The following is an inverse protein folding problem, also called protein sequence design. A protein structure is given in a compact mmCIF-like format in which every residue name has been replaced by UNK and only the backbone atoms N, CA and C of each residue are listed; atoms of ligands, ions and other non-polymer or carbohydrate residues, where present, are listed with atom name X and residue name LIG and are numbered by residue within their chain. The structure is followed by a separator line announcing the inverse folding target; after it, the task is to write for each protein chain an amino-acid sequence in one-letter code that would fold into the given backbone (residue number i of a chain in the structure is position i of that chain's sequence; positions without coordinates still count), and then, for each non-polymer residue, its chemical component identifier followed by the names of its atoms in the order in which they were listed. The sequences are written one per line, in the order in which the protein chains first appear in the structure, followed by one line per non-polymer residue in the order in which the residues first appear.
data_IF_069495406913
#
_entry.id   IF_069495406913
#
_cell.length_a   1.000
_cell.length_b   1.000
_cell.length_c   1.000
_cell.angle_alpha   90.00
_cell.angle_beta   90.00
_cell.angle_gamma   90.00
#
_symmetry.space_group_name_H-M   'P 1'
#
loop_
_entity.id
_entity.type
_entity.pdbx_description
1 polymer ?
#
# COMPACT_ATOMS: atom_id res chain seq x y z
N UNK A 1 14.98 -22.56 76.42
CA UNK A 1 14.96 -21.48 76.19
C UNK A 1 16.52 -21.16 76.13
N UNK A 2 17.28 -20.84 75.17
CA UNK A 2 17.00 -19.48 74.47
C UNK A 2 17.96 -19.69 73.33
N UNK A 3 17.23 -19.57 71.78
CA UNK A 3 17.51 -19.35 70.66
C UNK A 3 18.47 -17.84 70.85
N UNK A 4 19.40 -17.96 70.83
CA UNK A 4 20.81 -16.56 70.45
C UNK A 4 21.74 -17.68 69.76
N UNK A 5 21.98 -17.48 68.19
CA UNK A 5 23.23 -17.54 67.79
C UNK A 5 23.60 -18.37 66.32
N UNK A 6 22.33 -18.98 65.93
CA UNK A 6 22.18 -19.53 64.73
C UNK A 6 22.25 -18.73 63.42
N UNK A 7 22.18 -17.88 63.56
CA UNK A 7 22.03 -16.07 62.32
C UNK A 7 23.54 -16.25 61.62
N UNK A 8 24.04 -16.51 62.45
CA UNK A 8 25.38 -15.89 61.85
C UNK A 8 27.16 -16.82 61.40
N UNK A 9 26.15 -17.98 60.71
CA UNK A 9 27.15 -18.92 60.22
C UNK A 9 26.60 -20.14 58.81
N UNK A 10 25.73 -19.76 58.16
CA UNK A 10 25.13 -20.30 57.03
C UNK A 10 25.85 -19.51 56.04
N UNK A 11 26.91 -19.59 56.10
CA UNK A 11 27.62 -18.99 54.70
C UNK A 11 28.64 -19.91 54.75
N UNK A 12 29.29 -20.89 53.41
CA UNK A 12 30.79 -21.53 53.29
C UNK A 12 30.65 -22.90 54.25
N UNK A 13 29.70 -24.05 53.17
CA UNK A 13 30.19 -25.51 53.19
C UNK A 13 29.45 -26.04 52.97
N UNK A 14 28.79 -26.15 51.48
CA UNK A 14 28.45 -27.49 50.99
C UNK A 14 28.68 -27.48 49.09
N UNK A 15 29.90 -27.41 49.17
CA UNK A 15 30.46 -28.19 48.12
C UNK A 15 31.00 -29.06 48.52
N UNK A 16 30.91 -30.29 47.26
CA UNK A 16 31.62 -31.66 47.49
C UNK A 16 30.86 -33.01 48.09
N UNK A 17 29.71 -33.34 47.94
CA UNK A 17 29.47 -34.65 47.95
C UNK A 17 29.24 -35.25 46.44
N UNK A 18 30.06 -35.69 45.55
CA UNK A 18 30.52 -36.51 44.47
C UNK A 18 30.04 -37.31 45.23
N UNK A 19 29.57 -38.80 45.21
CA UNK A 19 29.74 -40.04 44.47
C UNK A 19 28.33 -40.66 44.77
N UNK A 20 28.54 -41.30 43.16
CA UNK A 20 27.44 -42.52 43.19
C UNK A 20 26.64 -43.43 43.62
N UNK A 21 25.30 -43.06 42.81
CA UNK A 21 24.27 -43.82 43.14
C UNK A 21 23.76 -44.45 41.61
N UNK A 22 24.61 -45.61 41.09
CA UNK A 22 24.12 -46.30 40.30
C UNK A 22 22.43 -47.21 40.65
N UNK A 23 21.49 -46.62 39.62
CA UNK A 23 20.20 -46.57 39.72
C UNK A 23 19.41 -47.06 38.48
N UNK A 24 18.94 -48.02 38.07
CA UNK A 24 18.57 -48.33 36.55
C UNK A 24 17.52 -47.16 35.99
N UNK A 25 17.62 -45.91 35.67
CA UNK A 25 16.90 -44.94 34.68
C UNK A 25 16.84 -45.32 33.56
N UNK A 26 15.12 -45.73 32.82
CA UNK A 26 15.16 -45.47 32.00
C UNK A 26 15.60 -44.09 31.41
N UNK A 27 16.36 -44.19 30.51
CA UNK A 27 16.40 -43.17 28.81
C UNK A 27 15.27 -43.23 28.30
N UNK A 28 14.77 -41.87 29.07
CA UNK A 28 13.71 -41.45 28.29
C UNK A 28 14.13 -40.34 27.07
N UNK A 29 14.15 -41.38 26.16
CA UNK A 29 14.09 -41.04 24.84
C UNK A 29 14.02 -39.77 24.58
N UNK A 30 14.10 -38.56 24.50
CA UNK A 30 13.49 -37.30 24.38
C UNK A 30 13.29 -37.05 22.44
N UNK A 31 12.00 -37.04 21.94
CA UNK A 31 12.31 -36.86 20.49
C UNK A 31 13.44 -35.65 20.07
N UNK A 32 14.58 -36.58 19.09
CA UNK A 32 15.15 -35.50 18.71
C UNK A 32 14.15 -34.35 17.78
N UNK A 33 14.27 -33.03 18.02
CA UNK A 33 13.72 -32.41 17.16
C UNK A 33 13.96 -32.14 15.97
N UNK A 34 13.76 -33.19 14.99
CA UNK A 34 14.52 -32.80 13.23
C UNK A 34 14.39 -31.56 13.04
N UNK A 35 15.47 -30.84 13.04
CA UNK A 35 15.66 -29.77 12.08
C UNK A 35 15.79 -30.01 11.05
N UNK A 36 14.65 -30.25 10.36
CA UNK A 36 14.60 -30.49 8.78
C UNK A 36 15.84 -29.30 8.27
N UNK A 37 16.10 -29.73 6.93
CA UNK A 37 16.83 -29.25 6.24
C UNK A 37 16.45 -28.33 6.09
N UNK A 38 17.51 -26.79 6.07
CA UNK A 38 16.34 -25.56 5.68
C UNK A 38 15.86 -25.85 4.54
N UNK A 39 14.89 -25.84 4.19
CA UNK A 39 14.31 -25.45 2.98
C UNK A 39 14.53 -23.81 2.52
N UNK A 40 14.41 -23.91 1.01
CA UNK A 40 14.52 -22.31 0.41
C UNK A 40 13.36 -21.53 1.30
N UNK A 41 13.61 -20.35 1.53
CA UNK A 41 12.73 -19.85 2.42
C UNK A 41 11.39 -19.36 1.15
N UNK A 42 10.24 -18.73 1.48
CA UNK A 42 9.21 -18.77 0.63
C UNK A 42 9.32 -17.45 0.37
N UNK A 43 10.19 -17.04 -1.15
CA UNK A 43 10.41 -15.67 -1.40
C UNK A 43 8.90 -14.78 -1.68
N UNK A 44 9.04 -13.68 -0.97
CA UNK A 44 7.72 -12.66 -0.94
C UNK A 44 8.33 -11.38 -1.62
N UNK A 45 7.33 -10.69 -2.41
CA UNK A 45 7.27 -9.55 -2.79
C UNK A 45 6.60 -8.25 -2.35
N UNK A 46 6.80 -7.38 -1.93
CA UNK A 46 5.83 -5.99 -1.03
C UNK A 46 6.01 -5.40 -2.50
N UNK A 47 5.00 -4.21 -2.91
CA UNK A 47 4.86 -3.70 -3.53
C UNK A 47 5.85 -2.18 -2.95
N UNK A 48 5.43 -1.62 -2.15
CA UNK A 48 6.29 -0.71 -1.62
C UNK A 48 6.63 -0.72 -0.54
N UNK A 49 7.49 -0.06 0.49
CA UNK A 49 8.25 0.25 1.82
C UNK A 49 7.02 0.02 2.87
N UNK A 50 5.60 0.63 3.25
CA UNK A 50 5.03 0.13 3.82
C UNK A 50 4.58 -1.03 4.08
N UNK A 51 4.28 -1.61 3.12
CA UNK A 51 3.82 -3.41 2.78
C UNK A 51 5.51 -4.01 3.15
N UNK A 52 6.38 -3.35 2.91
CA UNK A 52 7.40 -4.03 3.10
C UNK A 52 7.66 -4.32 4.69
N UNK A 53 7.42 -3.32 5.71
CA UNK A 53 7.85 -3.51 6.93
C UNK A 53 6.23 -4.35 7.40
N UNK A 54 5.25 -4.41 7.41
CA UNK A 54 4.18 -5.00 7.52
C UNK A 54 4.87 -6.13 7.76
N UNK A 55 4.85 -6.80 5.96
CA UNK A 55 5.28 -8.50 5.79
C UNK A 55 6.52 -8.68 6.39
N UNK A 56 7.38 -7.83 6.49
CA UNK A 56 8.61 -8.04 6.97
C UNK A 56 8.38 -8.49 8.51
N UNK A 57 7.38 -7.69 9.23
CA UNK A 57 7.02 -7.96 10.74
C UNK A 57 6.67 -9.49 10.73
N UNK A 58 5.41 -9.26 10.37
CA UNK A 58 4.85 -10.70 9.87
C UNK A 58 5.60 -12.08 9.63
N UNK A 59 6.16 -11.71 8.42
CA UNK A 59 7.22 -13.27 8.10
C UNK A 59 8.31 -13.03 8.60
N UNK A 60 9.40 -12.02 9.45
CA UNK A 60 10.33 -11.91 10.03
C UNK A 60 11.50 -13.16 9.14
N UNK A 61 12.17 -13.82 10.05
CA UNK A 61 13.22 -14.80 9.52
C UNK A 61 12.66 -15.86 8.55
N UNK A 62 11.52 -16.25 8.33
CA UNK A 62 10.71 -17.07 7.83
C UNK A 62 10.49 -16.88 6.02
N UNK A 63 10.64 -15.83 5.49
CA UNK A 63 10.57 -15.19 4.42
C UNK A 63 11.94 -14.35 3.82
N UNK A 64 11.79 -14.38 2.17
CA UNK A 64 12.69 -13.56 1.59
C UNK A 64 12.11 -12.54 1.26
N UNK A 65 12.46 -11.93 1.51
CA UNK A 65 11.49 -10.50 1.01
C UNK A 65 12.02 -9.47 -0.01
N UNK A 66 11.51 -9.27 -0.78
CA UNK A 66 11.89 -7.93 -2.03
C UNK A 66 10.85 -6.87 -2.07
N UNK A 67 11.23 -5.50 -1.53
CA UNK A 67 10.43 -4.60 -1.54
C UNK A 67 10.38 -3.79 -2.68
N UNK A 68 9.41 -3.46 -3.93
CA UNK A 68 9.96 -2.75 -4.95
C UNK A 68 10.23 -1.48 -5.07
N UNK A 69 9.45 -0.88 -4.54
CA UNK A 69 9.61 0.19 -4.54
C UNK A 69 10.17 1.18 -2.86
N UNK A 70 11.38 1.22 -2.53
CA UNK A 70 11.94 1.34 -1.44
C UNK A 70 11.39 2.63 -0.60
N UNK A 71 12.26 2.74 0.53
CA UNK A 71 11.69 4.07 1.60
C UNK A 71 12.15 5.55 0.35
N UNK A 72 11.24 6.56 0.48
CA UNK A 72 11.30 7.75 -0.05
C UNK A 72 10.85 7.76 -1.81
N UNK A 73 10.35 6.47 -2.36
CA UNK A 73 9.96 6.47 -3.73
C UNK A 73 8.46 6.70 -3.50
N UNK A 74 7.73 6.99 -4.89
CA UNK A 74 7.00 7.34 -5.22
C UNK A 74 6.17 5.88 -5.62
N UNK A 75 4.96 5.35 -5.33
CA UNK A 75 4.44 4.23 -5.53
C UNK A 75 3.59 4.48 -6.68
N UNK A 76 3.44 5.90 -6.56
CA UNK A 76 1.99 6.19 -8.04
C UNK A 76 2.48 6.43 -8.99
N UNK A 77 3.93 7.09 -9.36
CA UNK A 77 5.16 7.07 -10.57
C UNK A 77 6.07 6.70 -10.57
N UNK A 78 6.12 4.92 -9.85
CA UNK A 78 7.31 3.99 -10.11
C UNK A 78 7.30 3.55 -11.14
N UNK A 79 8.87 3.91 -11.53
CA UNK A 79 8.68 3.25 -13.29
C UNK A 79 9.49 1.68 -13.28
N UNK A 80 8.88 0.51 -12.93
CA UNK A 80 9.69 -0.95 -12.72
C UNK A 80 10.56 -1.03 -13.94
N UNK A 81 11.86 -1.61 -13.34
CA UNK A 81 13.11 -1.91 -13.85
C UNK A 81 13.35 -3.48 -14.46
N UNK A 82 13.73 -3.87 -15.37
CA UNK A 82 14.11 -5.66 -15.22
C UNK A 82 14.19 -6.55 -14.56
N UNK A 83 14.74 -5.81 -13.30
CA UNK A 83 15.14 -6.78 -12.01
C UNK A 83 13.93 -6.87 -11.48
N UNK A 84 12.93 -6.23 -11.05
CA UNK A 84 11.82 -6.24 -10.55
C UNK A 84 10.83 -7.61 -11.57
N UNK A 85 11.37 -7.66 -12.90
CA UNK A 85 10.18 -8.75 -13.54
C UNK A 85 11.05 -10.02 -12.84
N UNK A 86 12.07 -9.91 -12.76
CA UNK A 86 12.67 -11.14 -12.14
C UNK A 86 12.43 -11.42 -10.91
N UNK A 87 11.97 -10.68 -9.73
CA UNK A 87 11.76 -10.49 -8.88
C UNK A 87 10.26 -11.28 -8.66
N UNK A 88 9.77 -10.87 -9.63
CA UNK A 88 8.14 -11.38 -9.83
C UNK A 88 8.30 -12.57 -10.01
N UNK A 89 9.07 -13.04 -10.66
CA UNK A 89 8.75 -14.30 -11.20
C UNK A 89 9.34 -15.29 -10.55
N UNK A 90 10.79 -15.02 -9.26
CA UNK A 90 11.15 -15.75 -8.26
C UNK A 90 10.34 -15.81 -7.15
N UNK A 91 8.81 -15.10 -7.00
CA UNK A 91 8.13 -14.63 -5.97
C UNK A 91 7.26 -16.26 -5.78
N UNK A 92 7.17 -16.64 -4.77
CA UNK A 92 6.08 -17.84 -4.18
C UNK A 92 4.46 -16.65 -4.01
N UNK A 93 4.92 -15.41 -3.23
CA UNK A 93 3.71 -14.15 -2.88
C UNK A 93 4.29 -13.02 -2.93
N UNK A 94 2.96 -12.04 -4.07
CA UNK A 94 3.60 -10.84 -4.25
C UNK A 94 2.15 -10.25 -3.22
N UNK A 95 2.56 -9.16 -2.48
CA UNK A 95 1.73 -7.98 -1.28
C UNK A 95 1.72 -6.78 -2.30
N UNK A 96 0.68 -6.53 -2.85
CA UNK A 96 0.05 -4.98 -3.12
C UNK A 96 -1.10 -4.29 -2.29
N UNK A 97 -1.35 -3.21 -2.72
CA UNK A 97 -2.06 -2.38 -1.69
C UNK A 97 -3.36 -2.80 -2.28
N UNK A 98 -3.27 -2.35 -2.92
CA UNK A 98 -4.67 -2.47 -4.42
C UNK A 98 -5.36 -1.00 -4.56
N UNK A 99 -6.57 -0.95 -4.70
CA UNK A 99 -7.20 0.18 -5.08
C UNK A 99 -6.70 1.57 -5.78
N UNK A 100 -6.13 0.52 -7.03
CA UNK A 100 -5.55 1.15 -8.09
C UNK A 100 -4.01 1.78 -7.94
N UNK A 101 -3.42 2.03 -6.41
CA UNK A 101 -2.28 2.43 -6.09
C UNK A 101 -1.13 2.03 -7.55
N UNK A 102 -0.81 1.07 -7.59
CA UNK A 102 0.05 0.66 -8.33
C UNK A 102 -0.67 0.30 -9.38
N UNK A 103 -0.91 1.05 -10.31
CA UNK A 103 -1.33 0.93 -11.84
C UNK A 103 -0.32 0.75 -12.45
N UNK A 104 1.32 0.58 -12.26
CA UNK A 104 2.40 -0.05 -13.24
C UNK A 104 1.81 -1.69 -13.15
N UNK A 105 1.30 -2.19 -11.98
CA UNK A 105 1.86 -3.73 -11.54
C UNK A 105 1.16 -4.69 -12.29
N UNK A 106 -0.31 -4.65 -13.03
CA UNK A 106 -0.64 -5.38 -14.03
C UNK A 106 0.48 -5.74 -15.42
N UNK A 107 0.92 -4.62 -15.81
CA UNK A 107 1.80 -4.45 -16.98
C UNK A 107 3.12 -5.21 -16.48
N UNK A 108 3.91 -5.58 -15.52
CA UNK A 108 4.53 -5.64 -15.06
C UNK A 108 4.32 -7.11 -14.76
N UNK A 109 3.45 -7.54 -13.83
CA UNK A 109 2.98 -8.70 -14.00
C UNK A 109 2.93 -9.60 -15.05
N UNK A 110 2.53 -8.73 -16.17
CA UNK A 110 1.81 -9.74 -17.37
C UNK A 110 3.06 -9.88 -17.97
N UNK A 111 4.27 -8.93 -17.64
CA UNK A 111 5.46 -9.11 -18.65
C UNK A 111 6.22 -9.57 -18.28
N UNK A 112 6.43 -10.03 -17.08
CA UNK A 112 7.19 -10.92 -15.98
C UNK A 112 6.94 -12.92 -16.20
N UNK A 113 5.60 -12.57 -16.72
CA UNK A 113 5.37 -14.24 -17.04
C UNK A 113 5.04 -14.98 -15.71
N UNK A 114 5.20 -14.11 -14.30
CA UNK A 114 4.68 -14.42 -13.48
C UNK A 114 3.43 -15.48 -13.22
N UNK A 115 3.37 -16.59 -12.15
CA UNK A 115 2.63 -16.88 -11.87
C UNK A 115 2.46 -17.38 -10.22
N UNK A 116 3.32 -16.04 -9.54
CA UNK A 116 3.08 -15.86 -7.85
C UNK A 116 1.33 -15.38 -7.82
N UNK A 117 1.21 -15.69 -6.37
CA UNK A 117 -0.32 -15.08 -6.27
C UNK A 117 -0.19 -14.26 -5.51
N UNK A 118 -1.18 -13.03 -6.24
CA UNK A 118 -1.39 -11.77 -5.80
C UNK A 118 -2.18 -11.43 -4.62
N UNK A 119 -1.56 -10.78 -3.63
CA UNK A 119 -2.51 -10.35 -2.65
C UNK A 119 -2.71 -8.95 -2.41
N UNK A 120 -3.53 -8.28 -2.56
CA UNK A 120 -4.38 -6.71 -2.57
C UNK A 120 -4.79 -6.89 -0.83
N UNK A 121 -3.62 -6.14 -0.16
CA UNK A 121 -4.25 -5.96 1.12
C UNK A 121 -5.16 -5.42 1.72
N UNK A 122 -5.81 -4.86 0.55
CA UNK A 122 -7.03 -3.23 0.80
C UNK A 122 -8.16 -4.33 0.90
N UNK A 123 -8.23 -6.32 0.16
CA UNK A 123 -9.13 -6.67 0.27
C UNK A 123 -10.32 -7.08 1.36
N UNK A 124 -11.67 -6.33 1.25
CA UNK A 124 -12.31 -6.44 2.68
C UNK A 124 -12.32 -4.86 3.33
N UNK A 125 -11.13 -4.22 2.97
CA UNK A 125 -11.56 -2.66 3.44
C UNK A 125 -12.61 -2.14 2.71
N UNK A 126 -13.32 -1.31 3.70
CA UNK A 126 -14.70 -0.32 2.82
C UNK A 126 -13.35 1.08 2.38
N UNK A 127 -13.64 1.06 0.93
CA UNK A 127 -13.24 2.18 0.27
C UNK A 127 -13.70 3.42 0.40
N UNK A 128 -12.95 4.39 0.57
CA UNK A 128 -13.49 5.77 0.59
C UNK A 128 -13.18 5.86 -0.72
N UNK A 129 -14.60 6.94 -1.42
CA UNK A 129 -14.50 7.01 -2.93
C UNK A 129 -13.68 8.71 -2.71
N UNK A 130 -13.12 9.19 -3.57
CA UNK A 130 -12.79 10.41 -4.02
C UNK A 130 -13.72 11.12 -4.33
N UNK A 131 -13.45 12.28 -3.78
CA UNK A 131 -14.32 13.63 -3.45
C UNK A 131 -14.12 14.00 -4.78
N UNK A 132 -15.11 13.84 -5.99
CA UNK A 132 -15.33 14.18 -7.35
C UNK A 132 -14.94 15.54 -6.87
N UNK A 133 -13.89 16.35 -7.83
CA UNK A 133 -13.48 17.70 -7.96
C UNK A 133 -14.52 17.73 -9.07
N UNK A 134 -15.68 18.98 -8.03
CA UNK A 134 -16.90 19.65 -8.70
C UNK A 134 -16.94 19.51 -10.66
N UNK A 135 -17.38 17.91 -11.23
CA UNK A 135 -17.85 18.30 -12.59
C UNK A 135 -18.91 17.45 -12.21
N UNK A 136 -19.71 18.80 -12.01
CA UNK A 136 -21.40 19.20 -12.11
C UNK A 136 -21.66 19.14 -13.93
N UNK A 137 -21.71 17.80 -14.61
CA UNK A 137 -22.65 17.31 -15.64
C UNK A 137 -23.79 17.91 -15.18
N UNK A 138 -24.28 18.79 -15.49
CA UNK A 138 -25.43 19.64 -16.15
C UNK A 138 -25.31 18.73 -17.48
N UNK A 139 -26.40 17.92 -17.49
CA UNK A 139 -27.00 17.63 -18.57
C UNK A 139 -28.15 18.75 -18.79
N UNK A 140 -27.81 19.21 -19.22
CA UNK A 140 -28.84 20.06 -20.38
C UNK A 140 -29.12 18.91 -21.46
N UNK A 141 -30.15 18.02 -21.23
CA UNK A 141 -31.11 18.05 -22.13
C UNK A 141 -31.90 18.76 -23.10
N UNK A 142 -31.41 19.90 -24.00
CA UNK A 142 -32.20 20.71 -24.64
C UNK A 142 -32.43 18.99 -25.99
N UNK A 143 -33.51 19.06 -25.60
CA UNK A 143 -34.38 18.46 -26.71
C UNK A 143 -34.74 19.86 -28.04
N UNK A 144 -33.89 19.54 -28.75
CA UNK A 144 -34.65 20.14 -30.47
C UNK A 144 -35.46 19.49 -31.14
N UNK A 145 -36.84 19.18 -31.03
CA UNK A 145 -37.91 18.85 -31.81
C UNK A 145 -37.76 18.52 -33.48
N UNK A 146 -37.66 17.85 -33.89
CA UNK A 146 -37.96 17.93 -35.34
C UNK A 146 -39.45 19.01 -35.40
N UNK A 147 -39.88 19.68 -36.38
CA UNK A 147 -40.77 19.55 -37.13
C UNK A 147 -40.46 20.74 -38.62
N UNK A 148 -41.33 20.22 -39.51
CA UNK A 148 -41.33 20.70 -41.05
C UNK A 148 -41.33 21.83 -41.31
N UNK A 149 -40.48 22.21 -42.27
CA UNK A 149 -41.26 22.62 -43.32
C UNK A 149 -40.82 23.79 -44.39
N UNK A 150 -40.51 23.21 -46.00
CA UNK A 150 -40.10 24.30 -47.04
C UNK A 150 -39.16 24.56 -47.70
N UNK A 151 -38.41 23.88 -48.77
CA UNK A 151 -38.47 24.30 -49.87
C UNK A 151 -36.96 25.09 -50.51
N UNK A 152 -36.47 24.14 -51.24
CA UNK A 152 -35.28 25.14 -52.67
C UNK A 152 -33.89 24.28 -52.74
N UNK A 153 -33.48 23.32 -53.33
CA UNK A 153 -33.24 23.73 -54.70
C UNK A 153 -31.81 24.61 -54.49
N UNK A 154 -30.81 23.94 -55.34
CA UNK A 154 -30.75 22.96 -56.99
C UNK A 154 -28.71 22.67 -56.85
N UNK A 155 -28.78 21.27 -57.53
CA UNK A 155 -27.39 21.41 -58.46
C UNK A 155 -26.21 21.30 -57.39
N UNK A 156 -25.08 20.58 -57.79
CA UNK A 156 -24.51 19.23 -58.86
C UNK A 156 -23.78 18.38 -59.06
N UNK A 157 -23.59 17.00 -59.36
CA UNK A 157 -22.55 16.78 -60.00
C UNK A 157 -21.20 16.67 -59.53
N UNK A 158 -20.21 15.92 -58.89
CA UNK A 158 -19.77 14.85 -59.65
C UNK A 158 -18.77 13.55 -59.10
N UNK A 159 -18.89 12.50 -59.16
CA UNK A 159 -18.08 11.44 -59.14
C UNK A 159 -16.88 11.72 -59.95
N UNK A 160 -15.07 11.64 -59.54
CA UNK A 160 -14.51 10.33 -60.27
C UNK A 160 -12.73 10.89 -59.88
N UNK A 161 -12.62 10.38 -58.94
CA UNK A 161 -11.41 9.37 -58.98
C UNK A 161 -9.93 9.96 -60.25
N UNK A 162 -8.95 10.05 -59.60
CA UNK A 162 -7.98 10.36 -60.04
C UNK A 162 -6.82 10.89 -59.33
N UNK A 163 -5.94 9.82 -59.15
CA UNK A 163 -4.41 9.71 -58.82
C UNK A 163 -3.62 10.67 -59.72
N UNK A 164 -2.90 11.59 -59.54
CA UNK A 164 -1.32 11.30 -59.59
C UNK A 164 -0.37 12.08 -58.76
N UNK A 165 0.91 11.63 -58.75
CA UNK A 165 2.06 11.98 -58.14
C UNK A 165 2.74 13.78 -58.28
N UNK A 166 3.51 14.27 -57.52
CA UNK A 166 4.56 14.68 -57.66
C UNK A 166 5.25 15.82 -58.59
N UNK A 167 5.05 17.11 -58.14
CA UNK A 167 6.90 17.78 -58.04
C UNK A 167 6.61 19.49 -57.38
N UNK A 168 8.04 19.09 -56.80
CA UNK A 168 9.13 20.18 -57.04
C UNK A 168 8.89 21.42 -56.08
N UNK A 169 9.68 21.48 -54.82
CA UNK A 169 10.27 22.80 -54.50
C UNK A 169 10.19 24.38 -55.02
N UNK A 170 9.91 25.17 -53.80
CA UNK A 170 11.10 26.66 -53.83
C UNK A 170 11.19 27.18 -52.47
N UNK A 171 12.21 27.67 -52.15
CA UNK A 171 12.48 28.37 -50.80
C UNK A 171 12.00 29.65 -51.43
N UNK A 172 11.94 30.26 -50.15
CA UNK A 172 12.63 32.05 -49.51
C UNK A 172 12.14 32.56 -48.44
N UNK A 173 13.40 32.68 -48.07
CA UNK A 173 13.28 33.51 -46.33
C UNK A 173 12.54 34.40 -46.47
N UNK A 174 11.57 35.40 -45.87
CA UNK A 174 12.03 36.44 -45.26
C UNK A 174 10.96 37.27 -44.36
N UNK A 175 11.33 37.33 -43.09
CA UNK A 175 10.98 38.89 -42.27
C UNK A 175 9.25 39.52 -41.87
N UNK A 176 8.66 38.93 -40.74
CA UNK A 176 8.34 40.36 -40.47
C UNK A 176 8.29 40.17 -39.02
N UNK A 177 9.28 40.76 -38.08
CA UNK A 177 9.04 41.60 -37.21
C UNK A 177 7.94 42.85 -37.06
N UNK A 178 7.07 43.57 -36.36
CA UNK A 178 7.15 43.10 -35.09
C UNK A 178 5.82 43.47 -34.60
N UNK A 179 5.16 43.41 -32.89
CA UNK A 179 4.52 44.41 -32.43
C UNK A 179 3.72 43.59 -31.49
N UNK A 180 5.10 44.55 -30.55
CA UNK A 180 4.80 44.34 -28.82
C UNK A 180 3.62 44.99 -28.29
N UNK A 181 3.31 44.57 -27.65
CA UNK A 181 2.09 45.06 -26.58
C UNK A 181 2.30 43.97 -25.12
N UNK A 182 2.71 44.43 -24.17
CA UNK A 182 3.05 43.76 -22.86
C UNK A 182 1.78 44.80 -21.95
N UNK A 183 1.06 43.12 -21.93
CA UNK A 183 0.25 42.79 -20.29
C UNK A 183 1.16 42.08 -19.61
N UNK A 184 1.69 42.43 -17.99
CA UNK A 184 1.71 41.97 -16.75
C UNK A 184 0.56 40.82 -16.78
N UNK A 185 0.78 39.42 -16.27
CA UNK A 185 0.47 39.67 -14.62
C UNK A 185 0.65 38.21 -14.06
N UNK A 186 2.25 38.18 -13.26
CA UNK A 186 2.47 36.37 -12.92
C UNK A 186 1.21 36.46 -11.78
N UNK A 187 0.42 35.48 -12.14
CA UNK A 187 -0.04 34.67 -10.79
C UNK A 187 -0.24 33.32 -10.80
N UNK A 188 0.60 32.62 -10.58
CA UNK A 188 0.23 30.97 -10.07
C UNK A 188 -0.45 30.39 -10.91
N UNK A 189 0.73 29.48 -11.41
CA UNK A 189 0.45 28.14 -11.97
C UNK A 189 0.48 27.65 -10.57
N UNK A 190 -1.41 26.85 -10.04
CA UNK A 190 -1.32 25.84 -9.23
C UNK A 190 -0.85 24.49 -9.99
N UNK A 191 0.02 24.46 -9.72
CA UNK A 191 0.31 22.79 -9.68
C UNK A 191 -0.51 22.00 -9.06
N UNK A 192 -1.74 21.49 -9.64
CA UNK A 192 -2.68 20.54 -9.74
C UNK A 192 -2.21 19.35 -9.85
N UNK A 193 -1.04 18.42 -8.89
CA UNK A 193 -0.73 17.30 -9.09
C UNK A 193 -1.60 16.50 -8.97
N UNK A 194 -2.65 16.18 -10.45
CA UNK A 194 -3.91 15.30 -10.61
C UNK A 194 -3.05 14.12 -10.86
N UNK A 195 -2.37 13.41 -9.90
CA UNK A 195 -2.10 12.05 -10.32
C UNK A 195 -3.21 11.05 -10.05
N UNK A 196 -3.02 10.33 -11.47
CA UNK A 196 -4.16 9.79 -12.12
C UNK A 196 -4.88 8.51 -10.66
N UNK A 197 -5.38 9.13 -9.83
CA UNK A 197 -5.96 8.23 -8.57
C UNK A 197 -7.57 7.34 -9.32
N UNK A 198 -7.69 6.09 -9.34
CA UNK A 198 -8.89 5.00 -9.46
C UNK A 198 -10.06 6.22 -8.60
N UNK A 199 -10.95 5.23 -8.52
CA UNK A 199 -12.27 5.91 -7.94
C UNK A 199 -12.15 5.81 -6.93
N UNK A 200 -11.46 5.46 -6.08
CA UNK A 200 -11.16 5.36 -4.78
C UNK A 200 -9.75 5.67 -4.56
N UNK A 201 -9.73 6.17 -2.76
CA UNK A 201 -8.80 6.16 -2.12
C UNK A 201 -7.90 5.25 -1.82
N UNK A 202 -6.75 5.36 -2.37
CA UNK A 202 -5.63 4.11 -1.82
C UNK A 202 -5.25 3.86 -0.60
N UNK A 203 -5.21 5.15 0.28
CA UNK A 203 -4.31 5.74 1.04
C UNK A 203 -4.62 5.04 2.47
N UNK A 204 -5.54 3.53 2.09
CA UNK A 204 -6.20 3.30 3.75
C UNK A 204 -5.39 2.78 4.76
N UNK A 205 -3.72 2.77 4.62
CA UNK A 205 -2.75 2.46 5.85
C UNK A 205 -3.06 3.45 6.77
N UNK A 206 -3.15 4.90 6.24
CA UNK A 206 -3.39 5.74 7.50
C UNK A 206 -4.35 5.85 8.32
N UNK A 207 -5.53 4.83 8.19
CA UNK A 207 -6.56 4.40 9.59
C UNK A 207 -5.70 3.33 10.17
N UNK A 208 -5.35 3.64 11.25
CA UNK A 208 -4.49 2.02 12.04
C UNK A 208 -5.45 0.74 12.20
N UNK A 209 -6.65 0.78 11.91
CA UNK A 209 -7.92 -0.43 11.87
C UNK A 209 -7.69 -0.65 10.55
N UNK A 210 -7.35 0.00 9.53
CA UNK A 210 -7.16 -0.69 8.78
C UNK A 210 -5.64 -1.54 8.69
N UNK A 211 -4.48 -0.69 9.15
CA UNK A 211 -3.64 -1.69 9.07
C UNK A 211 -3.55 -3.27 9.69
N UNK A 212 -4.66 -3.02 11.10
CA UNK A 212 -4.67 -4.18 11.78
C UNK A 212 -4.95 -5.04 10.76
N UNK A 213 -6.04 -4.74 9.82
CA UNK A 213 -6.83 -5.67 9.02
C UNK A 213 -5.54 -6.50 8.08
N UNK A 214 -5.16 -5.17 7.47
CA UNK A 214 -3.78 -5.84 6.19
C UNK A 214 -2.94 -6.82 7.28
N UNK A 215 -2.65 -6.38 8.21
CA UNK A 215 -1.44 -7.12 9.46
C UNK A 215 -2.18 -8.69 9.15
N UNK A 216 -3.26 -8.84 9.20
CA UNK A 216 -4.20 -10.11 9.58
C UNK A 216 -4.44 -10.84 8.08
N UNK A 217 -4.26 -10.24 7.54
CA UNK A 217 -4.64 -10.77 6.27
C UNK A 217 -2.93 -11.12 5.16
N UNK A 218 -1.99 -10.58 6.01
CA UNK A 218 -0.71 -10.86 5.19
C UNK A 218 -0.45 -12.22 5.94
N UNK A 219 -0.92 -12.56 7.33
CA UNK A 219 -1.14 -13.28 8.48
C UNK A 219 -1.33 -14.66 7.53
N UNK A 220 -2.75 -14.36 7.22
CA UNK A 220 -3.27 -15.76 6.78
C UNK A 220 -2.68 -15.79 5.28
N UNK A 221 -2.47 -15.19 4.21
CA UNK A 221 -1.89 -15.34 2.94
C UNK A 221 -0.34 -16.12 3.32
N UNK A 222 0.58 -16.02 4.28
CA UNK A 222 1.66 -16.21 4.41
C UNK A 222 1.65 -18.00 4.82
N UNK A 223 0.60 -18.04 6.06
CA UNK A 223 0.37 -19.40 6.73
C UNK A 223 -0.26 -20.20 5.66
N UNK A 224 -1.03 -19.69 4.76
CA UNK A 224 -1.53 -20.21 3.23
C UNK A 224 -0.34 -20.56 2.81
N UNK A 225 0.46 -20.12 2.76
CA UNK A 225 1.42 -20.24 1.48
C UNK A 225 2.77 -21.16 2.15
N UNK A 226 3.13 -21.07 3.38
CA UNK A 226 4.17 -21.82 4.14
C UNK A 226 3.30 -22.03 5.42
N UNK A 227 2.77 -23.01 5.30
CA UNK A 227 1.91 -24.07 6.83
C UNK A 227 3.02 -24.18 7.12
N UNK A 228 4.27 -25.06 6.83
CA UNK A 228 5.43 -25.36 8.06
C UNK A 228 5.12 -24.03 9.14
N UNK A 229 5.22 -22.59 8.45
CA UNK A 229 5.77 -21.43 9.47
C UNK A 229 4.58 -20.81 10.12
N UNK A 230 3.52 -21.03 9.84
CA UNK A 230 2.09 -20.60 10.15
C UNK A 230 1.63 -20.15 11.59
N UNK A 231 2.55 -20.86 12.65
CA UNK A 231 2.84 -20.68 13.67
C UNK A 231 3.04 -19.67 13.89
N UNK A 232 4.39 -19.49 13.61
CA UNK A 232 5.84 -18.36 13.49
C UNK A 232 4.87 -16.86 12.80
N UNK A 233 4.25 -17.00 11.88
CA UNK A 233 3.40 -15.79 11.74
C UNK A 233 2.20 -14.99 12.89
N UNK A 234 2.00 -16.31 12.96
CA UNK A 234 0.66 -16.41 13.65
C UNK A 234 1.30 -15.18 15.06
N UNK A 235 2.25 -15.76 15.85
CA UNK A 235 2.51 -15.00 16.69
C UNK A 235 3.43 -13.74 16.92
N UNK A 236 3.79 -13.74 15.70
CA UNK A 236 4.41 -13.08 15.26
C UNK A 236 3.59 -11.38 15.07
N UNK A 237 2.38 -11.82 14.36
CA UNK A 237 1.00 -11.18 13.54
C UNK A 237 0.20 -10.30 15.17
N UNK A 238 0.11 -11.38 16.32
CA UNK A 238 -0.21 -11.55 17.67
C UNK A 238 0.78 -10.51 18.29
N UNK A 239 1.64 -10.59 18.11
CA UNK A 239 2.39 -9.14 19.11
C UNK A 239 2.45 -7.86 18.27
N UNK A 240 2.65 -7.75 17.09
CA UNK A 240 2.15 -6.58 16.29
C UNK A 240 0.80 -5.97 16.49
N UNK A 241 -0.29 -6.87 16.05
CA UNK A 241 -1.71 -6.17 16.42
C UNK A 241 -1.66 -5.70 18.05
N UNK A 242 -0.98 -6.36 18.84
CA UNK A 242 -0.91 -5.45 20.33
C UNK A 242 -0.64 -4.29 20.08
N UNK A 243 0.53 -4.00 19.51
CA UNK A 243 0.87 -2.90 19.13
C UNK A 243 0.02 -1.90 18.54
N UNK A 244 -0.44 -2.44 17.39
CA UNK A 244 -1.22 -1.48 16.70
C UNK A 244 -2.70 -0.77 17.43
N UNK A 245 -3.38 -2.02 18.16
CA UNK A 245 -3.97 -1.83 19.29
C UNK A 245 -3.81 -0.21 20.07
N UNK A 246 -2.47 -0.64 20.67
CA UNK A 246 -2.02 0.59 21.27
C UNK A 246 -2.25 1.93 20.66
N UNK A 247 -1.97 1.88 19.65
CA UNK A 247 -1.33 2.88 18.53
C UNK A 247 -3.01 3.47 18.31
N UNK A 248 -3.38 2.69 17.94
CA UNK A 248 -5.15 3.16 17.42
C UNK A 248 -5.92 3.79 18.96
N UNK A 249 -5.38 3.32 20.44
CA UNK A 249 -6.35 3.84 21.50
C UNK A 249 -5.47 5.04 21.70
N UNK A 250 -4.43 5.85 20.99
CA UNK A 250 -2.82 6.39 21.68
C UNK A 250 -4.03 7.56 20.73
N UNK A 251 -3.59 7.12 19.30
CA UNK A 251 -4.15 8.29 18.64
C UNK A 251 -5.92 8.98 18.47
N UNK A 252 -6.53 8.30 19.20
CA UNK A 252 -7.74 8.80 19.22
C UNK A 252 -7.68 9.74 20.44
N UNK A 253 -7.23 9.26 21.43
CA UNK A 253 -7.16 10.55 22.79
C UNK A 253 -6.13 11.40 22.51
N UNK A 254 -5.29 11.34 21.30
CA UNK A 254 -4.35 12.46 21.53
C UNK A 254 -5.51 13.83 20.51
N UNK A 255 -5.89 13.12 19.02
CA UNK A 255 -6.87 13.77 18.89
C UNK A 255 -8.01 14.67 19.93
N UNK A 256 -8.62 13.97 20.75
CA UNK A 256 -9.58 14.29 21.41
C UNK A 256 -9.27 15.48 21.95
N UNK A 257 -7.53 15.66 22.47
CA UNK A 257 -7.44 16.96 22.89
C UNK A 257 -7.65 18.30 22.11
N UNK A 258 -7.35 18.20 21.03
CA UNK A 258 -7.24 19.24 19.47
C UNK A 258 -9.01 19.59 19.43
N UNK A 259 -9.67 18.16 19.24
CA UNK A 259 -11.09 19.01 19.06
C UNK A 259 -11.91 19.40 19.63
N UNK A 260 -11.20 19.46 21.03
CA UNK A 260 -12.26 20.15 21.93
C UNK A 260 -12.14 21.30 22.15
N UNK A 261 -10.60 22.60 21.11
CA UNK A 261 -10.58 23.49 21.34
C UNK A 261 -10.61 24.48 19.84
N UNK A 262 -10.88 23.75 18.99
CA UNK A 262 -11.40 24.75 17.44
C UNK A 262 -12.45 24.44 16.95
N UNK A 263 -13.34 25.56 16.51
CA UNK A 263 -14.08 25.09 15.59
C UNK A 263 -13.47 24.94 14.00
N UNK A 264 -12.33 25.31 13.98
CA UNK A 264 -11.99 25.28 12.44
C UNK A 264 -10.54 24.80 12.80
N UNK A 265 -10.39 23.08 12.84
CA UNK A 265 -9.48 22.33 12.47
C UNK A 265 -9.11 21.64 11.15
N UNK A 266 -8.04 22.61 10.33
CA UNK A 266 -7.71 21.91 9.08
C UNK A 266 -6.73 20.87 8.90
N UNK A 267 -6.27 20.08 8.03
CA UNK A 267 -4.89 19.78 8.02
C UNK A 267 -4.64 20.07 6.66
N UNK A 268 -3.51 20.71 6.33
CA UNK A 268 -2.96 21.07 5.08
C UNK A 268 -1.57 19.91 4.62
N UNK A 269 -2.02 19.58 3.44
CA UNK A 269 -0.36 18.28 3.28
C UNK A 269 -0.40 18.58 1.77
N UNK A 270 0.69 18.34 1.11
CA UNK A 270 2.04 18.66 0.00
C UNK A 270 0.86 17.55 -1.24
N UNK A 271 -0.02 16.55 -0.80
CA UNK A 271 -0.73 15.82 -1.69
C UNK A 271 -1.75 15.33 -0.79
N UNK A 272 -3.31 14.69 -1.39
CA UNK A 272 -4.32 14.57 -0.84
C UNK A 272 -4.15 12.93 -0.15
N UNK A 273 -3.20 12.58 -0.05
CA UNK A 273 -3.38 11.17 0.69
C UNK A 273 -3.48 10.98 2.18
N UNK A 274 -3.86 12.28 2.73
CA UNK A 274 -4.20 12.33 4.34
C UNK A 274 -5.58 12.41 4.66
N UNK A 275 -6.52 12.84 3.23
CA UNK A 275 -7.96 13.41 3.56
C UNK A 275 -8.70 12.31 4.41
N UNK A 276 -8.63 11.10 3.64
CA UNK A 276 -9.23 9.71 4.98
C UNK A 276 -8.88 10.33 6.18
N UNK A 277 -7.70 10.26 6.67
CA UNK A 277 -7.88 10.85 8.53
C UNK A 277 -8.42 11.73 8.87
N UNK A 278 -9.09 13.02 8.18
CA UNK A 278 -10.06 13.93 8.60
C UNK A 278 -11.19 13.58 9.02
N UNK A 279 -11.61 12.22 8.30
CA UNK A 279 -12.88 11.95 8.38
C UNK A 279 -13.44 10.48 9.17
N UNK A 280 -11.83 9.36 8.98
CA UNK A 280 -11.66 8.31 9.81
C UNK A 280 -11.88 8.74 11.28
N UNK A 281 -10.96 9.93 11.63
CA UNK A 281 -11.12 10.70 12.82
C UNK A 281 -12.67 11.00 13.40
N UNK A 282 -13.60 11.03 12.77
CA UNK A 282 -14.99 11.56 13.22
C UNK A 282 -15.74 10.29 13.06
N UNK A 283 -15.61 9.68 12.18
CA UNK A 283 -16.21 8.14 12.05
C UNK A 283 -15.95 7.02 13.26
N UNK A 284 -14.94 7.17 13.69
CA UNK A 284 -14.46 5.88 14.73
C UNK A 284 -14.98 6.81 16.28
N UNK A 285 -15.16 8.16 16.33
CA UNK A 285 -15.77 8.18 17.86
C UNK A 285 -17.35 7.93 17.69
N UNK A 286 -17.94 7.96 16.83
CA UNK A 286 -19.14 7.99 16.70
C UNK A 286 -19.68 6.32 17.17
N UNK A 287 -18.57 5.38 16.79
CA UNK A 287 -19.14 3.74 17.21
C UNK A 287 -18.64 3.59 18.56
N UNK A 288 -17.87 4.88 19.34
CA UNK A 288 -17.80 4.83 20.81
C UNK A 288 -18.60 5.67 21.90
N UNK A 289 -19.72 5.88 21.15
CA UNK A 289 -21.25 6.70 22.28
C UNK A 289 -22.23 5.90 22.05
#
# INVERSE_FOLDING_TARGET
MKFSKIIFYLGLMVATIWLAACGAGAVATQPAQSQSPAGDKLKVVATFSILGDLVQTVGSDKIELRTLVGPGGDTHTFEPSPSDSVALVEAGLIFENGLELESWLDDLYAASGSTAKRVAVTEGIEPIAMAEGGHEHEESGEHHEHAAEGEHEEHDEHAAEGEHEEHDEHAAEAEHEEHAEETDEHAAEAGHDDHAHGEFDPHAWHDVTNVIHEVELIRDALAEADPANAQSYQANAEAYLGQLKELDSWVAEEIKKYRRTTANWSLRTIHLATWPNATAWRSSAAAWG
#
